data_IF_033974426542
#
_entry.id   IF_033974426542
#
_cell.length_a   1.000
_cell.length_b   1.000
_cell.length_c   1.000
_cell.angle_alpha   90.00
_cell.angle_beta   90.00
_cell.angle_gamma   90.00
#
_symmetry.space_group_name_H-M   'P 1'
#
loop_
_entity.id
_entity.type
_entity.pdbx_description
1 polymer ?
#
# COMPACT_ATOMS: atom_id res chain seq x y z
N UNK A 1 -19.08 -5.73 -5.98
CA UNK A 1 -20.38 -3.75 -6.25
C UNK A 1 -19.07 -3.44 -5.25
N UNK A 2 -19.09 -1.94 -5.39
CA UNK A 2 -18.13 -0.94 -5.15
C UNK A 2 -17.79 -0.62 -3.59
N UNK A 3 -19.26 -0.32 -3.40
CA UNK A 3 -19.55 -0.35 -1.33
C UNK A 3 -18.96 -1.34 -0.75
N UNK A 4 -19.74 -2.71 -1.51
CA UNK A 4 -18.97 -3.69 -0.58
C UNK A 4 -17.49 -3.67 -0.59
N UNK A 5 -16.75 -3.36 -1.64
CA UNK A 5 -15.21 -3.44 -1.27
C UNK A 5 -14.63 -2.05 -1.05
N UNK A 6 -15.35 -1.19 -0.07
CA UNK A 6 -14.85 0.04 -0.01
C UNK A 6 -15.10 -0.35 1.81
N UNK A 7 -16.35 -0.91 2.30
CA UNK A 7 -16.66 -1.32 3.23
C UNK A 7 -15.48 -2.26 3.82
N UNK A 8 -15.38 -3.28 3.19
CA UNK A 8 -14.49 -4.22 3.31
C UNK A 8 -12.83 -4.07 3.46
N UNK A 9 -12.14 -3.05 2.86
CA UNK A 9 -11.11 -2.19 2.56
C UNK A 9 -10.88 -1.45 3.80
N UNK A 10 -12.55 -0.75 4.62
CA UNK A 10 -12.10 -0.16 5.52
C UNK A 10 -12.05 -1.04 6.93
N UNK A 11 -12.58 -2.36 7.13
CA UNK A 11 -12.48 -3.41 7.90
C UNK A 11 -11.03 -3.84 7.98
N UNK A 12 -10.77 -4.27 6.49
CA UNK A 12 -9.22 -4.64 6.86
C UNK A 12 -8.08 -3.50 6.97
N UNK A 13 -8.40 -2.34 6.86
CA UNK A 13 -7.43 -1.08 7.40
C UNK A 13 -7.64 -0.91 8.91
N UNK A 14 -8.47 -0.94 9.79
CA UNK A 14 -8.67 -1.53 10.65
C UNK A 14 -8.16 -2.95 11.86
N UNK A 15 -8.57 -3.54 11.12
CA UNK A 15 -7.73 -5.34 11.95
C UNK A 15 -5.97 -5.03 11.15
N UNK A 16 -5.54 -4.76 10.57
CA UNK A 16 -4.34 -4.21 10.21
C UNK A 16 -3.39 -4.25 11.09
N UNK A 17 -4.39 -3.01 11.81
CA UNK A 17 -3.86 -2.76 13.34
C UNK A 17 -3.39 -3.64 14.33
N UNK A 18 -4.21 -5.17 14.49
CA UNK A 18 -4.07 -5.87 15.38
C UNK A 18 -3.28 -7.40 15.03
N UNK A 19 -2.31 -7.67 15.73
CA UNK A 19 -1.61 -8.46 15.68
C UNK A 19 -2.20 -9.81 15.39
N UNK A 20 -3.14 -9.80 16.04
CA UNK A 20 -3.87 -11.08 16.81
C UNK A 20 -4.53 -11.89 15.59
N UNK A 21 -4.96 -10.71 14.84
CA UNK A 21 -6.18 -10.96 13.39
C UNK A 21 -5.25 -10.78 12.14
N UNK A 22 -4.21 -10.75 12.18
CA UNK A 22 -2.91 -10.81 11.01
C UNK A 22 -3.07 -11.71 10.28
N UNK A 23 -2.61 -12.97 11.65
CA UNK A 23 -2.27 -13.94 11.23
C UNK A 23 -4.00 -14.75 10.40
N UNK A 24 -5.28 -14.44 10.85
CA UNK A 24 -6.21 -15.30 10.67
C UNK A 24 -6.06 -14.03 8.42
N UNK A 25 -6.03 -13.12 8.71
CA UNK A 25 -6.59 -12.11 7.18
C UNK A 25 -5.64 -13.00 6.59
N UNK A 26 -4.67 -13.02 7.20
CA UNK A 26 -3.35 -13.78 6.06
C UNK A 26 -4.02 -15.00 5.33
N UNK A 27 -4.01 -16.22 6.28
CA UNK A 27 -4.77 -16.94 5.97
C UNK A 27 -6.05 -17.33 5.12
N UNK A 28 -6.65 -16.72 5.25
CA UNK A 28 -7.78 -16.22 4.55
C UNK A 28 -7.90 -15.47 2.92
N UNK A 29 -6.70 -15.01 2.95
CA UNK A 29 -6.25 -14.62 1.18
C UNK A 29 -6.95 -13.05 1.46
N UNK A 30 -7.23 -12.30 2.64
CA UNK A 30 -7.11 -11.06 2.62
C UNK A 30 -6.49 -10.00 2.34
N UNK A 31 -5.25 -10.51 2.62
CA UNK A 31 -4.12 -9.49 1.92
C UNK A 31 -4.22 -9.46 0.60
N UNK A 32 -3.98 -10.65 -0.36
CA UNK A 32 -4.72 -10.55 -1.79
C UNK A 32 -5.91 -9.76 -2.04
N UNK A 33 -6.81 -9.83 -1.26
CA UNK A 33 -8.09 -9.35 -1.87
C UNK A 33 -8.05 -7.73 -1.72
N UNK A 34 -7.38 -7.09 -0.96
CA UNK A 34 -6.96 -6.07 -0.37
C UNK A 34 -6.60 -5.44 -1.62
N UNK A 35 -5.29 -5.96 -2.03
CA UNK A 35 -4.87 -6.09 -3.37
C UNK A 35 -5.28 -5.67 -4.87
N UNK A 36 -6.34 -6.66 -4.86
CA UNK A 36 -7.16 -7.09 -6.04
C UNK A 36 -8.29 -5.74 -6.31
N UNK A 37 -8.94 -5.69 -4.99
CA UNK A 37 -9.43 -4.20 -4.85
C UNK A 37 -9.18 -3.05 -5.54
N UNK A 38 -7.72 -3.09 -4.48
CA UNK A 38 -6.50 -1.71 -5.29
C UNK A 38 -6.80 -1.86 -6.67
N UNK A 39 -6.36 -2.56 -7.05
CA UNK A 39 -5.87 -2.48 -8.70
C UNK A 39 -7.56 -2.34 -9.66
N UNK A 40 -8.18 -3.06 -9.23
CA UNK A 40 -9.98 -3.25 -9.69
C UNK A 40 -10.65 -1.22 -9.82
N UNK A 41 -10.17 -0.86 -8.27
CA UNK A 41 -10.16 0.42 -8.14
C UNK A 41 -9.81 1.58 -7.83
N UNK A 42 -8.85 1.95 -9.09
CA UNK A 42 -7.75 2.75 -8.51
C UNK A 42 -8.13 4.28 -8.99
N UNK A 43 -9.38 4.49 -9.15
CA UNK A 43 -9.87 5.82 -9.20
C UNK A 43 -10.64 6.21 -7.47
N UNK A 44 -10.83 5.24 -7.08
CA UNK A 44 -11.50 5.49 -5.65
C UNK A 44 -10.41 5.70 -3.99
N UNK A 45 -10.65 6.64 -3.74
CA UNK A 45 -9.57 7.45 -2.97
C UNK A 45 -9.27 6.52 -1.86
N UNK A 46 -10.44 6.11 -1.14
CA UNK A 46 -10.78 6.01 0.37
C UNK A 46 -10.42 3.96 -0.21
N UNK A 47 -10.91 3.47 -1.21
CA UNK A 47 -9.71 2.30 -1.03
C UNK A 47 -8.56 1.94 -1.63
N UNK A 48 -8.02 3.28 -2.22
CA UNK A 48 -6.41 3.47 -2.22
C UNK A 48 -5.98 3.57 -0.95
N UNK A 49 -6.56 4.60 -0.04
CA UNK A 49 -5.75 4.68 1.33
C UNK A 49 -6.07 4.41 2.25
N UNK A 50 -6.95 3.06 2.24
CA UNK A 50 -7.26 1.74 3.46
C UNK A 50 -6.36 1.21 2.92
N UNK A 51 -6.29 0.79 1.67
CA UNK A 51 -5.67 -0.40 1.08
C UNK A 51 -4.14 0.21 1.13
N UNK A 52 -3.22 1.11 0.66
CA UNK A 52 -1.85 1.54 1.13
C UNK A 52 -2.02 0.93 2.42
N UNK A 53 -2.67 1.61 3.59
CA UNK A 53 -2.72 1.69 5.38
C UNK A 53 -2.76 0.34 5.10
N UNK A 54 -3.25 -0.86 4.96
CA UNK A 54 -3.60 -1.80 5.42
C UNK A 54 -2.32 -2.95 5.14
N UNK A 55 -2.02 -2.36 3.54
CA UNK A 55 -0.20 -2.94 3.00
C UNK A 55 0.91 -2.39 4.02
N UNK A 56 0.65 -1.59 4.53
CA UNK A 56 1.89 -0.75 5.03
C UNK A 56 1.80 -1.00 6.62
N UNK A 57 0.15 -1.76 7.26
CA UNK A 57 1.07 -2.24 8.40
C UNK A 57 1.20 -4.35 8.38
N UNK A 58 0.67 -4.77 7.12
CA UNK A 58 1.10 -5.79 7.19
C UNK A 58 2.23 -6.01 6.64
N UNK A 59 2.63 -5.07 6.08
CA UNK A 59 4.56 -5.06 5.70
C UNK A 59 5.46 -5.34 7.07
N UNK A 60 4.76 -5.18 7.76
CA UNK A 60 5.65 -5.11 9.34
C UNK A 60 5.98 -6.54 9.72
N UNK A 61 5.44 -7.54 9.12
CA UNK A 61 5.01 -9.10 8.86
C UNK A 61 5.86 -9.49 8.14
N UNK A 62 6.56 -10.56 8.52
CA UNK A 62 7.76 -11.10 7.26
C UNK A 62 6.78 -11.78 6.51
N UNK A 63 6.14 -12.65 7.00
CA UNK A 63 4.92 -13.65 6.09
C UNK A 63 4.08 -12.89 5.07
N UNK A 64 3.53 -11.62 5.49
CA UNK A 64 3.27 -10.67 4.95
C UNK A 64 3.63 -10.23 4.30
N UNK A 65 4.89 -9.31 3.87
CA UNK A 65 5.57 -9.21 3.09
C UNK A 65 6.02 -10.00 1.99
N UNK A 66 6.13 -11.18 1.98
CA UNK A 66 6.29 -11.88 1.02
C UNK A 66 5.10 -12.60 0.52
N UNK A 67 3.85 -12.33 0.97
CA UNK A 67 2.42 -12.52 0.12
C UNK A 67 2.56 -11.16 -0.82
N UNK A 68 2.55 -10.05 0.26
CA UNK A 68 2.44 -8.71 -0.73
C UNK A 68 3.66 -8.35 -2.19
N UNK A 69 4.81 -9.35 -1.65
CA UNK A 69 5.83 -8.56 -3.00
C UNK A 69 4.91 -9.82 -3.91
N UNK A 70 5.04 -11.13 -3.87
CA UNK A 70 4.42 -12.34 -4.68
C UNK A 70 3.28 -11.81 -4.91
N UNK A 71 2.64 -11.05 -4.95
CA UNK A 71 1.49 -10.63 -6.03
C UNK A 71 1.07 -9.12 -6.02
N UNK A 72 2.72 -8.60 -6.29
CA UNK A 72 2.55 -7.46 -7.34
C UNK A 72 2.55 -6.48 -6.27
N UNK A 73 2.38 -6.46 -5.26
CA UNK A 73 2.30 -5.35 -4.02
C UNK A 73 2.51 -4.04 -3.84
N UNK A 74 3.88 -4.33 -4.42
CA UNK A 74 4.72 -2.77 -5.07
C UNK A 74 4.47 -1.86 -5.88
N UNK A 75 4.03 -2.80 -6.94
CA UNK A 75 3.68 -2.05 -8.04
C UNK A 75 1.75 -1.60 -7.33
N UNK A 76 1.10 -2.41 -6.71
CA UNK A 76 0.11 -1.19 -6.36
C UNK A 76 0.08 -0.13 -5.44
N UNK A 77 1.06 -0.22 -4.77
CA UNK A 77 1.51 0.89 -4.02
C UNK A 77 1.63 2.33 -4.70
N UNK A 78 3.06 1.69 -5.68
CA UNK A 78 3.43 2.52 -6.32
C UNK A 78 1.99 3.48 -7.70
N UNK A 79 1.19 2.77 -7.63
CA UNK A 79 -0.30 3.15 -8.75
C UNK A 79 -1.10 3.54 -8.02
N UNK A 80 -1.19 3.34 -6.79
CA UNK A 80 -1.80 4.14 -6.00
C UNK A 80 -1.87 5.78 -5.65
N UNK A 81 -0.07 5.81 -5.76
CA UNK A 81 0.40 6.85 -5.35
C UNK A 81 0.26 7.92 -6.35
N UNK A 82 0.66 7.38 -7.90
CA UNK A 82 0.63 7.95 -9.06
C UNK A 82 -0.55 8.76 -9.17
N UNK A 83 -1.61 7.64 -8.87
CA UNK A 83 -3.15 8.07 -8.92
C UNK A 83 -3.81 9.32 -8.17
N UNK A 84 -3.19 8.98 -6.72
CA UNK A 84 -3.74 10.13 -5.77
C UNK A 84 -2.38 10.74 -5.28
N UNK A 85 -1.90 11.30 -6.64
CA UNK A 85 -0.83 12.46 -5.99
C UNK A 85 -0.79 12.92 -4.73
N UNK A 86 -2.00 13.74 -4.66
CA UNK A 86 -2.40 14.84 -3.60
C UNK A 86 -2.69 14.71 -2.20
N UNK A 87 -3.37 13.11 -2.57
CA UNK A 87 -3.59 12.97 -0.97
C UNK A 87 -2.41 12.37 -0.05
N UNK A 88 -2.40 12.82 0.80
CA UNK A 88 -1.35 12.52 1.82
C UNK A 88 -1.27 11.50 2.51
N UNK A 89 -2.63 10.96 2.62
CA UNK A 89 -2.88 9.42 3.66
C UNK A 89 -2.23 8.44 2.06
N UNK A 90 -2.24 8.65 1.11
CA UNK A 90 -1.54 7.46 -0.14
C UNK A 90 -0.71 7.72 0.15
N UNK A 91 -0.11 9.49 -0.06
CA UNK A 91 1.62 8.65 -0.32
C UNK A 91 2.50 8.58 1.05
N UNK A 92 2.03 9.02 2.11
CA UNK A 92 2.52 8.57 3.45
C UNK A 92 1.98 7.07 3.35
N UNK A 93 1.24 6.36 3.54
CA UNK A 93 1.22 4.87 3.76
C UNK A 93 1.85 4.28 2.57
N UNK A 94 2.05 4.83 1.37
CA UNK A 94 2.78 4.26 0.17
C UNK A 94 4.27 4.21 0.60
N UNK A 95 5.14 5.39 0.99
CA UNK A 95 6.24 5.37 0.84
C UNK A 95 6.19 4.77 2.55
N UNK A 96 5.67 4.04 3.50
CA UNK A 96 6.06 3.34 4.48
C UNK A 96 6.16 2.05 4.34
N UNK A 97 5.01 1.63 3.15
CA UNK A 97 4.84 0.62 2.66
C UNK A 97 6.18 -0.16 1.93
N UNK A 98 6.40 0.57 1.07
CA UNK A 98 7.34 0.40 -0.19
C UNK A 98 8.98 0.49 1.07
N UNK A 99 9.24 1.47 1.78
CA UNK A 99 10.21 1.14 2.68
C UNK A 99 10.59 -0.06 3.60
N UNK A 100 9.51 -0.55 3.90
CA UNK A 100 9.48 -2.18 4.61
C UNK A 100 9.80 -3.14 3.50
N UNK A 101 9.23 -2.96 2.48
CA UNK A 101 9.04 -4.05 1.22
C UNK A 101 10.07 -3.93 0.37
N UNK A 102 10.75 -3.18 0.02
CA UNK A 102 11.97 -2.80 -0.73
C UNK A 102 13.66 -3.24 -0.07
N UNK A 103 13.10 -3.05 1.27
CA UNK A 103 14.10 -4.42 2.01
C UNK A 103 13.96 -6.01 1.95
N UNK A 104 13.14 -5.98 1.70
CA UNK A 104 12.48 -7.71 1.78
C UNK A 104 12.36 -8.24 0.19
N UNK A 105 12.88 -7.28 -0.40
CA UNK A 105 12.94 -7.41 -2.16
C UNK A 105 14.34 -7.60 -2.71
N UNK A 106 15.37 -8.61 -1.88
CA UNK A 106 16.80 -9.11 -2.14
C UNK A 106 16.46 -9.50 -3.75
N UNK A 107 17.17 -8.74 -4.22
CA UNK A 107 17.70 -8.84 -5.85
C UNK A 107 16.54 -8.90 -7.08
N UNK A 108 15.52 -8.60 -7.09
CA UNK A 108 14.46 -9.26 -7.94
C UNK A 108 13.44 -8.46 -8.73
N UNK A 109 13.73 -6.73 -8.28
CA UNK A 109 12.77 -5.64 -9.11
C UNK A 109 13.59 -5.59 -10.54
N UNK A 110 12.79 -5.33 -11.90
CA UNK A 110 13.25 -5.34 -13.21
C UNK A 110 14.02 -3.83 -12.88
N UNK A 111 14.75 -2.95 -13.22
CA UNK A 111 15.42 -2.00 -13.75
C UNK A 111 14.64 -0.88 -13.86
N UNK A 112 13.49 -1.27 -14.48
CA UNK A 112 12.35 -0.54 -14.93
C UNK A 112 11.26 -0.21 -13.69
N UNK A 113 10.97 -1.00 -12.65
CA UNK A 113 10.69 -1.05 -11.62
C UNK A 113 11.29 0.07 -10.54
N UNK A 114 12.60 0.12 -10.72
CA UNK A 114 13.20 0.81 -9.65
C UNK A 114 12.98 2.36 -10.20
N UNK A 115 12.99 2.56 -11.31
CA UNK A 115 13.19 3.66 -12.02
C UNK A 115 11.74 4.55 -11.94
N UNK A 116 10.55 3.46 -12.00
CA UNK A 116 9.21 4.46 -11.95
C UNK A 116 9.15 4.53 -10.18
N UNK A 117 9.72 3.31 -9.57
CA UNK A 117 9.78 3.80 -8.20
C UNK A 117 10.19 5.09 -7.89
N UNK A 118 11.64 5.58 -8.11
CA UNK A 118 12.23 6.92 -7.57
C UNK A 118 11.53 7.96 -8.24
N UNK A 119 10.77 7.44 -9.71
CA UNK A 119 10.52 8.63 -10.15
C UNK A 119 8.89 9.37 -9.23
N UNK A 120 8.09 8.15 -8.91
CA UNK A 120 6.72 8.18 -8.23
C UNK A 120 7.41 8.75 -6.58
N UNK A 121 8.39 8.25 -6.03
CA UNK A 121 9.04 9.09 -5.36
C UNK A 121 9.43 10.36 -5.33
N UNK A 122 10.06 10.78 -5.95
CA UNK A 122 10.80 11.88 -6.16
C UNK A 122 9.33 12.97 -6.56
N UNK A 123 8.22 12.54 -7.25
CA UNK A 123 6.90 13.44 -7.36
C UNK A 123 6.51 13.88 -6.26
N UNK A 124 6.07 12.85 -5.63
CA UNK A 124 5.50 13.01 -4.13
C UNK A 124 5.99 13.94 -3.42
N UNK A 125 7.85 13.85 -3.18
CA UNK A 125 8.61 14.84 -2.66
C UNK A 125 8.20 16.24 -3.15
N UNK A 126 8.23 16.53 -4.43
CA UNK A 126 7.38 17.62 -4.90
C UNK A 126 7.18 18.63 -4.81
N UNK A 127 5.75 17.56 -4.94
CA UNK A 127 4.13 17.58 -4.29
C UNK A 127 3.82 18.50 -3.03
N UNK A 128 4.56 17.43 -2.37
CA UNK A 128 4.37 17.93 -1.00
C UNK A 128 5.93 18.89 -0.15
N UNK A 129 6.10 19.36 -0.85
CA UNK A 129 7.42 19.87 -0.39
C UNK A 129 7.29 20.91 1.17
N UNK A 130 6.12 21.50 0.83
CA UNK A 130 5.80 22.74 1.53
C UNK A 130 4.24 21.87 2.75
N UNK A 131 4.19 21.16 3.16
CA UNK A 131 3.81 20.99 4.01
C UNK A 131 4.08 19.95 5.20
N UNK A 132 4.20 21.19 6.19
CA UNK A 132 5.21 20.22 7.43
C UNK A 132 4.11 19.99 8.06
N UNK A 133 4.18 18.73 8.16
CA UNK A 133 3.89 18.06 8.80
C UNK A 133 3.76 18.52 10.33
N UNK A 134 2.83 19.19 10.75
CA UNK A 134 2.30 19.27 11.97
C UNK A 134 1.31 17.91 12.24
N UNK A 135 1.60 17.08 13.07
CA UNK A 135 0.64 16.06 14.01
C UNK A 135 1.65 14.79 14.49
N UNK A 136 1.91 15.18 15.29
CA UNK A 136 2.15 14.17 16.64
C UNK A 136 1.53 12.91 16.56
#
# INVERSE_FOLDING_TARGET
QIEVQIAACCLFWRISRSAELVKETRLRGGVVAVMQSMVRFPDVLEIQKKGCGALYHWSQYSECKSIIVSNHGVTALLSAMAQHRRDLGVQRAGCQGLYLLVDSAKHTQPPDEVSLTLDVIISAMREHRSQKTIHE
#
